data_IF_006300593861
#
_entry.id   IF_006300593861
#
_cell.length_a   1.000
_cell.length_b   1.000
_cell.length_c   1.000
_cell.angle_alpha   90.00
_cell.angle_beta   90.00
_cell.angle_gamma   90.00
#
_symmetry.space_group_name_H-M   'P 1'
#
loop_
_entity.id
_entity.type
_entity.pdbx_description
1 polymer ?
#
# COMPACT_ATOMS: atom_id res chain seq x y z
N UNK A 1 7.61 -8.93 -10.80
CA UNK A 1 6.99 -10.07 -11.18
C UNK A 1 7.63 -11.55 -12.55
N UNK A 2 8.31 -10.55 -13.63
CA UNK A 2 9.41 -10.88 -14.47
C UNK A 2 10.46 -12.38 -13.96
N UNK A 3 10.38 -12.12 -12.73
CA UNK A 3 11.64 -12.35 -11.85
C UNK A 3 11.27 -13.57 -10.78
N UNK A 4 10.12 -13.64 -10.84
CA UNK A 4 9.11 -15.16 -10.28
C UNK A 4 8.16 -15.69 -11.15
N UNK A 5 9.10 -16.15 -12.00
CA UNK A 5 8.29 -17.28 -13.05
C UNK A 5 7.42 -18.29 -12.65
N UNK A 6 7.39 -18.88 -11.32
CA UNK A 6 6.13 -19.63 -10.70
C UNK A 6 5.46 -18.75 -10.08
N UNK A 7 5.33 -17.64 -10.22
CA UNK A 7 4.03 -16.88 -10.32
C UNK A 7 2.78 -16.76 -11.53
N UNK A 8 2.01 -17.06 -11.78
CA UNK A 8 0.91 -16.42 -12.27
C UNK A 8 0.60 -15.31 -12.30
N UNK A 9 0.25 -14.03 -12.66
CA UNK A 9 -0.04 -12.65 -11.79
C UNK A 9 -0.78 -12.34 -13.37
N UNK A 10 -1.85 -11.65 -13.17
CA UNK A 10 -2.77 -10.42 -13.75
C UNK A 10 -2.71 -9.15 -13.47
N UNK A 11 -2.63 -8.18 -14.27
CA UNK A 11 -2.86 -6.96 -13.40
C UNK A 11 -4.18 -6.26 -14.21
N UNK A 12 -5.01 -5.16 -13.08
CA UNK A 12 -5.73 -4.47 -12.93
C UNK A 12 -5.77 -3.41 -12.67
N UNK A 13 -6.05 -2.34 -13.64
CA UNK A 13 -6.12 -0.95 -13.18
C UNK A 13 -7.39 -0.81 -13.13
N UNK A 14 -8.26 -1.04 -12.36
CA UNK A 14 -9.56 0.51 -11.34
C UNK A 14 -9.96 1.84 -11.08
N UNK A 15 -9.86 2.46 -11.97
CA UNK A 15 -10.18 4.21 -12.09
C UNK A 15 -11.29 4.38 -12.91
N UNK A 16 -11.42 5.48 -12.49
CA UNK A 16 -12.74 6.58 -12.97
C UNK A 16 -11.87 7.33 -13.97
N UNK A 17 -10.93 7.61 -13.42
CA UNK A 17 -9.91 9.04 -14.72
C UNK A 17 -9.38 8.12 -16.04
N UNK A 18 -10.12 8.79 -17.10
CA UNK A 18 -9.75 8.79 -18.47
C UNK A 18 -8.60 8.80 -18.74
N UNK A 19 -7.82 9.96 -18.33
CA UNK A 19 -6.52 9.68 -18.61
C UNK A 19 -5.61 9.58 -18.20
N UNK A 20 -5.81 8.85 -16.96
CA UNK A 20 -4.88 7.46 -16.40
C UNK A 20 -4.93 5.91 -16.90
N UNK A 21 -6.68 5.97 -17.58
CA UNK A 21 -6.83 4.49 -18.12
C UNK A 21 -6.40 4.60 -19.39
N UNK A 22 -5.97 5.73 -20.64
CA UNK A 22 -5.85 5.74 -21.61
C UNK A 22 -4.17 5.87 -21.52
N UNK A 23 -3.51 6.65 -20.82
CA UNK A 23 -1.53 6.39 -20.50
C UNK A 23 -1.12 5.32 -19.97
N UNK A 24 -2.08 4.82 -19.23
CA UNK A 24 -1.89 2.86 -18.44
C UNK A 24 -1.47 1.88 -20.03
N UNK A 25 -2.84 2.22 -20.88
CA UNK A 25 -3.53 1.27 -22.16
C UNK A 25 -2.17 1.66 -23.24
N UNK A 26 -2.00 2.96 -23.27
CA UNK A 26 -1.16 3.41 -24.21
C UNK A 26 0.22 2.84 -24.15
N UNK A 27 0.92 2.68 -22.62
CA UNK A 27 2.19 2.41 -22.24
C UNK A 27 2.32 0.82 -22.16
N UNK A 28 1.29 0.01 -21.32
CA UNK A 28 1.50 -0.82 -20.42
C UNK A 28 -0.07 -2.12 -20.88
N UNK A 29 -0.24 -2.83 -22.48
CA UNK A 29 -1.84 -3.36 -23.28
C UNK A 29 -1.50 -4.39 -21.77
N UNK A 30 -1.35 -4.86 -21.40
CA UNK A 30 -1.14 -6.17 -20.50
C UNK A 30 -2.19 -5.64 -19.62
N UNK A 31 -1.99 -4.60 -18.97
CA UNK A 31 -3.04 -3.80 -17.63
C UNK A 31 -4.40 -3.90 -18.41
N UNK A 32 -5.09 -4.87 -17.40
CA UNK A 32 -6.89 -4.88 -17.54
C UNK A 32 -6.91 -3.72 -17.20
N UNK A 33 -7.83 -3.11 -17.69
CA UNK A 33 -8.37 -1.81 -17.05
C UNK A 33 -9.75 -2.00 -16.72
N UNK A 34 -10.34 -1.82 -15.70
CA UNK A 34 -11.77 -2.06 -15.00
C UNK A 34 -12.24 -0.94 -14.90
N UNK A 35 -13.35 -0.49 -16.01
CA UNK A 35 -13.73 1.41 -14.79
C UNK A 35 -14.26 1.01 -14.10
N UNK A 36 -14.01 1.84 -12.99
CA UNK A 36 -14.58 2.04 -11.58
C UNK A 36 -16.09 2.88 -12.09
N UNK A 37 -17.58 1.87 -11.51
CA UNK A 37 -18.63 2.49 -11.19
C UNK A 37 -18.92 3.53 -10.38
N UNK A 38 -19.73 4.22 -11.36
CA UNK A 38 -20.25 5.74 -10.01
C UNK A 38 -20.36 5.45 -8.61
N UNK A 39 -20.86 4.34 -8.19
CA UNK A 39 -20.99 4.13 -6.80
C UNK A 39 -19.81 3.89 -6.00
N UNK A 40 -18.60 3.43 -6.78
CA UNK A 40 -17.53 2.91 -5.97
C UNK A 40 -16.77 4.37 -6.32
N UNK A 41 -16.96 5.47 -6.47
CA UNK A 41 -16.25 6.49 -7.10
C UNK A 41 -16.08 7.88 -6.08
N UNK A 42 -17.17 7.33 -4.80
CA UNK A 42 -16.96 8.66 -3.78
C UNK A 42 -16.33 8.70 -3.09
N UNK A 43 -15.76 9.92 -2.62
CA UNK A 43 -15.16 10.23 -1.41
C UNK A 43 -15.01 9.02 0.31
N UNK A 44 -16.32 8.97 0.47
CA UNK A 44 -16.66 8.02 1.60
C UNK A 44 -16.39 6.54 1.66
N UNK A 45 -16.34 6.23 -0.17
CA UNK A 45 -16.66 4.45 -0.53
C UNK A 45 -14.93 3.65 0.24
N UNK A 46 -15.22 2.58 1.16
CA UNK A 46 -14.07 2.09 1.23
C UNK A 46 -13.21 1.46 0.24
N UNK A 47 -12.05 2.05 0.26
CA UNK A 47 -10.72 1.43 -0.72
C UNK A 47 -11.45 0.16 -0.98
N UNK A 48 -11.54 -0.85 0.20
CA UNK A 48 -11.74 -2.42 0.22
C UNK A 48 -12.96 -2.77 -0.57
N UNK A 49 -13.55 -2.47 -1.09
CA UNK A 49 -15.03 -2.43 -1.35
C UNK A 49 -14.42 -2.22 -3.18
N UNK A 50 -13.63 -1.09 -3.60
CA UNK A 50 -13.14 -1.08 -4.63
C UNK A 50 -12.08 -2.14 -5.29
N UNK A 51 -11.31 -2.96 -3.99
CA UNK A 51 -10.55 -3.91 -3.96
C UNK A 51 -11.39 -5.23 -4.91
N UNK A 52 -12.49 -5.72 -3.84
CA UNK A 52 -13.97 -6.42 -3.90
C UNK A 52 -13.85 -6.61 -5.60
N UNK A 53 -14.27 -5.42 -5.56
CA UNK A 53 -15.19 -5.20 -7.21
C UNK A 53 -13.81 -5.83 -8.44
N UNK A 54 -12.60 -5.44 -8.36
CA UNK A 54 -11.83 -5.44 -9.04
C UNK A 54 -11.27 -6.94 -9.45
N UNK A 55 -11.46 -7.50 -7.69
CA UNK A 55 -11.13 -9.21 -7.81
C UNK A 55 -12.37 -9.95 -8.70
N UNK A 56 -13.52 -9.31 -8.25
CA UNK A 56 -14.88 -10.57 -8.51
C UNK A 56 -14.76 -10.22 -10.19
N UNK A 57 -14.29 -8.68 -10.66
CA UNK A 57 -14.62 -9.03 -12.15
C UNK A 57 -13.39 -9.44 -13.17
N UNK A 58 -12.10 -9.59 -12.49
CA UNK A 58 -11.12 -10.27 -12.73
C UNK A 58 -11.12 -11.93 -12.54
N UNK A 59 -11.59 -12.27 -11.33
CA UNK A 59 -12.26 -13.66 -11.29
C UNK A 59 -13.25 -13.97 -12.55
N UNK A 60 -14.45 -13.19 -12.49
CA UNK A 60 -15.52 -13.60 -14.26
C UNK A 60 -14.60 -13.51 -15.21
N UNK A 61 -13.88 -12.52 -15.33
CA UNK A 61 -13.13 -12.29 -16.85
C UNK A 61 -12.21 -13.56 -17.53
N UNK A 62 -11.56 -13.74 -16.18
CA UNK A 62 -10.24 -15.13 -16.44
C UNK A 62 -10.78 -16.67 -16.37
N UNK A 63 -12.07 -16.57 -15.81
CA UNK A 63 -12.45 -17.67 -15.37
C UNK A 63 -11.79 -18.39 -14.77
N UNK A 64 -11.20 -18.34 -12.88
CA UNK A 64 -10.30 -18.31 -11.88
C UNK A 64 -10.19 -18.05 -10.61
N UNK A 65 -9.82 -18.44 -9.92
CA UNK A 65 -10.06 -17.96 -8.88
C UNK A 65 -8.17 -17.79 -8.15
N UNK A 66 -8.31 -16.30 -7.83
CA UNK A 66 -6.75 -16.08 -7.07
C UNK A 66 -6.03 -16.56 -6.18
N UNK A 67 -5.16 -16.83 -5.67
CA UNK A 67 -4.94 -17.05 -4.11
C UNK A 67 -4.75 -16.01 -3.64
N UNK A 68 -4.05 -14.71 -3.99
CA UNK A 68 -4.06 -13.57 -3.25
C UNK A 68 -3.87 -12.24 -4.17
N UNK A 69 -4.44 -11.34 -3.28
CA UNK A 69 -4.68 -9.77 -4.34
C UNK A 69 -3.34 -9.11 -3.51
N UNK A 70 -2.71 -8.14 -4.77
CA UNK A 70 -1.79 -7.46 -4.16
C UNK A 70 -2.18 -5.87 -4.74
N UNK A 71 -2.57 -5.32 -3.35
CA UNK A 71 -3.07 -3.59 -3.78
C UNK A 71 -1.66 -2.77 -4.31
N UNK A 72 -1.48 -2.11 -4.92
CA UNK A 72 -0.34 -0.98 -4.54
C UNK A 72 -1.14 0.07 -5.05
N UNK A 73 -1.09 1.61 -4.38
CA UNK A 73 -1.35 2.32 -4.16
C UNK A 73 -0.69 3.42 -5.40
N UNK A 74 -1.30 4.09 -6.24
CA UNK A 74 -0.38 4.96 -7.02
C UNK A 74 -0.06 5.89 -6.63
N UNK A 75 -0.59 6.89 -5.55
CA UNK A 75 -0.50 7.87 -4.67
C UNK A 75 1.13 7.71 -4.29
N UNK A 76 1.88 6.29 -3.61
CA UNK A 76 2.57 6.27 -2.95
C UNK A 76 3.61 5.40 -3.73
N UNK A 77 4.23 5.71 -4.65
CA UNK A 77 5.00 5.02 -5.67
C UNK A 77 6.49 5.09 -5.37
N UNK A 78 6.99 4.97 -4.23
CA UNK A 78 8.40 5.43 -3.66
C UNK A 78 8.70 3.72 -3.12
N UNK A 79 8.03 2.57 -4.14
CA UNK A 79 8.59 1.18 -3.68
C UNK A 79 9.56 0.67 -4.54
N UNK A 80 9.96 -0.87 -3.82
CA UNK A 80 10.90 -1.18 -5.25
C UNK A 80 10.11 -2.69 -4.97
N UNK A 81 10.46 -3.51 -6.20
CA UNK A 81 10.63 -5.04 -6.38
C UNK A 81 10.84 -5.58 -5.43
N UNK A 82 11.94 -5.48 -4.28
CA UNK A 82 12.22 -6.20 -3.14
C UNK A 82 11.04 -5.81 -2.12
N UNK A 83 10.51 -4.61 -2.07
CA UNK A 83 9.61 -4.35 -1.21
C UNK A 83 8.21 -5.20 -1.60
N UNK A 84 8.07 -5.58 -2.95
CA UNK A 84 6.86 -6.49 -3.23
C UNK A 84 7.41 -7.53 -2.98
N UNK A 85 8.71 -8.55 -3.33
CA UNK A 85 8.50 -9.48 -2.98
C UNK A 85 8.94 -9.49 -1.33
N UNK A 86 9.53 -9.19 -0.80
CA UNK A 86 8.74 -9.06 0.95
C UNK A 86 7.83 -9.52 1.25
N UNK A 87 6.73 -8.28 1.16
CA UNK A 87 5.61 -8.39 1.22
C UNK A 87 4.48 -10.05 0.89
N UNK A 88 5.15 -9.97 -0.63
CA UNK A 88 4.52 -11.48 -0.88
C UNK A 88 4.94 -12.58 -0.27
N UNK A 89 6.26 -12.83 -0.09
CA UNK A 89 7.13 -13.49 1.16
C UNK A 89 6.26 -13.71 2.13
N UNK A 90 6.73 -12.93 2.79
CA UNK A 90 5.88 -13.06 4.14
C UNK A 90 4.05 -13.20 4.18
N UNK A 91 3.34 -13.22 3.35
CA UNK A 91 2.11 -13.34 3.08
C UNK A 91 2.12 -15.23 2.60
N UNK A 92 2.99 -15.27 1.81
CA UNK A 92 3.02 -16.78 1.52
C UNK A 92 3.44 -17.58 2.95
N UNK A 93 4.39 -16.88 3.74
CA UNK A 93 5.12 -18.27 4.58
C UNK A 93 4.10 -18.12 5.85
N UNK A 94 3.07 -17.68 5.61
CA UNK A 94 2.17 -17.30 6.91
C UNK A 94 0.81 -17.32 6.64
N UNK A 95 0.35 -18.53 6.28
CA UNK A 95 -0.93 -18.89 5.87
C UNK A 95 -2.08 -18.49 6.65
N UNK A 96 -1.49 -18.41 8.38
CA UNK A 96 -2.70 -17.81 9.21
C UNK A 96 -3.26 -16.24 9.31
N UNK A 97 -2.19 -15.58 8.55
CA UNK A 97 -2.73 -14.25 8.18
C UNK A 97 -3.30 -14.32 6.91
N UNK A 98 -4.82 -13.36 7.34
CA UNK A 98 -5.46 -12.63 6.31
C UNK A 98 -4.77 -11.66 5.26
N UNK A 99 -3.93 -10.64 5.73
CA UNK A 99 -2.96 -9.73 5.24
C UNK A 99 -2.12 -9.34 5.88
N UNK A 100 -1.16 -8.73 4.76
CA UNK A 100 -0.14 -8.20 5.32
C UNK A 100 -0.15 -7.37 4.70
N UNK A 101 0.61 -5.96 5.23
CA UNK A 101 0.38 -4.81 4.68
C UNK A 101 1.60 -4.04 5.21
N UNK A 102 2.33 -2.93 4.20
CA UNK A 102 3.75 -2.07 4.49
C UNK A 102 3.42 -1.14 5.08
N UNK A 103 4.64 -0.44 5.76
CA UNK A 103 4.68 0.07 7.02
C UNK A 103 6.41 0.74 6.94
N UNK A 104 6.56 1.83 7.40
CA UNK A 104 7.32 2.58 8.03
C UNK A 104 7.82 2.46 9.28
N UNK A 105 9.30 2.21 9.78
CA UNK A 105 9.13 2.86 11.14
C UNK A 105 8.98 4.48 11.50
N UNK A 106 7.58 4.32 12.61
CA UNK A 106 7.43 6.03 12.99
C UNK A 106 8.31 6.24 13.50
N UNK A 107 8.22 8.14 13.04
CA UNK A 107 9.57 8.95 13.30
C UNK A 107 8.88 9.51 14.99
N UNK A 108 7.18 9.36 15.17
CA UNK A 108 6.54 9.56 16.48
C UNK A 108 6.35 8.77 16.81
N UNK A 109 6.49 8.88 18.41
CA UNK A 109 5.75 7.60 19.29
C UNK A 109 4.65 8.34 20.34
N UNK A 110 3.44 7.64 20.34
CA UNK A 110 2.44 8.09 21.03
C UNK A 110 2.75 8.20 22.53
N UNK A 111 3.51 7.18 23.07
CA UNK A 111 4.06 7.03 24.24
C UNK A 111 5.05 8.36 25.07
N UNK A 112 5.71 8.54 23.45
CA UNK A 112 6.55 9.63 24.12
C UNK A 112 6.59 10.97 23.57
N UNK A 113 6.53 11.36 22.64
CA UNK A 113 6.19 12.98 21.97
C UNK A 113 5.32 13.04 20.86
N UNK A 114 4.25 12.26 21.04
CA UNK A 114 2.98 12.64 20.29
C UNK A 114 1.87 13.00 21.56
N UNK A 115 0.80 13.64 21.13
CA UNK A 115 0.29 14.92 22.08
C UNK A 115 -1.51 14.85 21.45
N UNK A 116 -2.88 14.07 22.31
CA UNK A 116 -3.50 14.43 22.38
C UNK A 116 -4.16 15.75 22.70
N UNK A 117 -5.18 16.60 21.89
CA UNK A 117 -5.85 17.54 22.07
C UNK A 117 -7.40 16.87 23.00
N UNK A 118 -7.58 17.58 24.19
CA UNK A 118 -8.35 17.10 24.64
C UNK A 118 -9.70 17.81 24.88
N UNK A 119 -9.39 19.18 23.87
CA UNK A 119 -10.10 20.57 23.80
C UNK A 119 -9.91 21.56 25.00
N UNK A 120 -9.73 20.97 26.45
CA UNK A 120 -9.25 22.48 27.58
C UNK A 120 -7.95 22.28 27.38
N UNK A 121 -7.02 20.79 27.40
CA UNK A 121 -5.75 21.15 27.56
C UNK A 121 -5.02 19.66 26.72
N UNK A 122 -4.13 19.60 26.69
CA UNK A 122 -3.24 18.64 25.68
C UNK A 122 -2.77 17.44 26.91
N UNK A 123 -2.92 16.14 26.43
CA UNK A 123 -2.18 14.85 27.05
C UNK A 123 -1.41 14.03 26.56
N UNK A 124 -0.78 13.43 26.82
CA UNK A 124 0.46 12.46 26.09
C UNK A 124 -0.85 11.29 25.56
N UNK A 125 -0.61 11.35 23.85
CA UNK A 125 -0.96 9.75 22.79
C UNK A 125 -1.36 8.97 23.41
N UNK A 126 -0.94 8.19 24.11
CA UNK A 126 -0.76 7.27 25.09
C UNK A 126 -0.52 7.28 26.66
N UNK A 127 -1.40 6.96 27.53
CA UNK A 127 -0.65 7.08 29.28
C UNK A 127 0.14 6.09 29.16
N UNK A 128 1.65 6.29 29.76
CA UNK A 128 2.69 5.86 29.90
C UNK A 128 3.36 6.43 30.60
N UNK A 129 3.41 5.77 32.18
CA UNK A 129 4.47 6.30 32.98
C UNK A 129 5.83 6.00 32.91
N UNK A 130 6.85 5.29 32.19
CA UNK A 130 7.67 4.85 32.61
C UNK A 130 8.55 5.11 31.23
N UNK A 131 8.63 5.49 30.31
CA UNK A 131 9.46 6.00 29.47
C UNK A 131 10.33 7.79 29.56
N UNK A 132 11.67 7.36 30.05
CA UNK A 132 12.46 8.12 30.04
C UNK A 132 13.24 8.62 28.78
N UNK A 133 13.10 7.84 27.89
CA UNK A 133 13.93 7.68 26.65
C UNK A 133 12.84 7.19 25.70
N UNK A 134 12.94 7.18 24.21
CA UNK A 134 12.60 6.72 22.91
C UNK A 134 12.70 5.74 23.10
N UNK A 135 14.00 4.92 23.20
CA UNK A 135 14.18 3.39 23.41
C UNK A 135 13.85 2.68 23.89
N UNK A 136 13.23 3.13 24.97
CA UNK A 136 12.11 2.45 26.50
C UNK A 136 10.95 2.05 25.52
N UNK A 137 10.06 3.08 24.91
CA UNK A 137 9.12 2.90 24.29
C UNK A 137 8.58 1.78 23.39
N UNK A 138 7.52 1.13 23.57
CA UNK A 138 7.29 0.51 22.51
C UNK A 138 7.54 0.83 20.76
N UNK A 139 7.63 0.02 19.95
CA UNK A 139 8.13 0.27 18.45
C UNK A 139 6.37 0.89 18.00
N UNK A 140 6.15 1.77 17.29
CA UNK A 140 5.41 2.30 16.46
C UNK A 140 5.83 2.05 14.93
N UNK A 141 4.70 1.97 14.50
CA UNK A 141 5.03 1.86 12.56
C UNK A 141 3.72 2.71 12.25
N UNK A 142 3.98 3.85 10.89
CA UNK A 142 3.34 4.51 10.24
C UNK A 142 2.88 3.27 9.23
N UNK A 143 1.59 3.20 9.04
CA UNK A 143 0.73 2.39 7.50
C UNK A 143 1.37 3.59 6.62
N UNK A 144 2.16 2.81 5.69
CA UNK A 144 2.39 3.61 4.26
C UNK A 144 1.95 3.63 3.40
N UNK A 145 0.52 3.31 3.11
CA UNK A 145 -0.63 3.01 2.08
C UNK A 145 0.04 2.30 0.72
N UNK A 146 1.36 1.50 0.83
CA UNK A 146 1.77 1.39 -0.61
C UNK A 146 1.85 -0.08 -0.97
N UNK A 147 1.64 -1.29 0.17
CA UNK A 147 1.29 -2.06 -0.42
C UNK A 147 0.61 -3.03 0.39
N UNK A 148 -0.30 -4.12 -0.12
CA UNK A 148 -1.23 -4.53 0.55
C UNK A 148 -1.83 -5.96 0.20
N UNK A 149 -1.06 -7.34 0.79
CA UNK A 149 -1.58 -8.52 0.29
C UNK A 149 -2.55 -9.42 1.10
N UNK A 150 -3.24 -9.23 0.00
CA UNK A 150 -4.64 -9.77 0.93
C UNK A 150 -4.66 -11.30 0.55
N UNK A 151 -5.30 -12.17 1.58
CA UNK A 151 -5.52 -13.52 1.17
C UNK A 151 -6.92 -13.76 0.26
N UNK A 152 -7.18 -14.15 -0.80
CA UNK A 152 -8.56 -13.98 -1.54
C UNK A 152 -9.31 -14.11 -0.94
N UNK A 153 -10.18 -15.25 0.13
CA UNK A 153 -11.21 -15.46 0.91
C UNK A 153 -11.40 -14.56 1.97
N UNK A 154 -10.75 -13.82 2.47
CA UNK A 154 -10.63 -12.58 3.50
C UNK A 154 -11.06 -11.85 2.78
N UNK A 155 -10.47 -10.64 1.39
CA UNK A 155 -11.02 -10.00 1.00
C UNK A 155 -12.54 -10.22 0.43
N UNK A 156 -12.59 -11.48 -0.52
CA UNK A 156 -14.12 -11.44 -1.24
C UNK A 156 -15.14 -11.90 -0.10
N UNK A 157 -14.97 -11.95 1.12
CA UNK A 157 -15.67 -12.25 2.42
C UNK A 157 -16.16 -11.19 3.42
N UNK A 158 -15.02 -9.98 3.35
CA UNK A 158 -14.63 -8.99 4.55
C UNK A 158 -16.48 -8.06 4.21
N UNK A 159 -17.67 -8.44 4.83
CA UNK A 159 -18.82 -7.32 4.93
C UNK A 159 -18.57 -5.88 5.14
N UNK A 160 -17.60 -5.88 6.40
CA UNK A 160 -16.86 -4.88 6.92
C UNK A 160 -16.40 -3.93 5.78
N UNK A 161 -15.69 -4.18 5.26
CA UNK A 161 -14.83 -3.43 4.48
C UNK A 161 -13.54 -2.77 5.07
N UNK A 162 -13.37 -3.46 6.42
CA UNK A 162 -12.18 -3.13 7.00
C UNK A 162 -10.91 -3.93 7.06
N UNK A 163 -9.72 -3.83 7.06
CA UNK A 163 -8.78 -4.04 7.20
C UNK A 163 -8.51 -4.95 8.77
N UNK A 164 -8.85 -3.64 9.38
CA UNK A 164 -8.98 -3.93 11.08
C UNK A 164 -9.43 -5.41 11.76
N UNK A 165 -10.23 -6.00 10.49
CA UNK A 165 -10.67 -7.43 10.80
C UNK A 165 -9.93 -8.48 10.32
N UNK A 166 -9.12 -7.94 9.95
CA UNK A 166 -8.46 -9.17 9.30
C UNK A 166 -7.21 -9.19 10.59
N UNK A 167 -6.75 -10.93 10.33
CA UNK A 167 -5.37 -11.49 11.56
C UNK A 167 -4.25 -10.79 9.99
N UNK A 168 -3.68 -9.58 10.93
CA UNK A 168 -2.31 -9.16 10.28
C UNK A 168 -1.04 -9.21 10.74
N UNK A 169 -0.37 -9.01 9.92
CA UNK A 169 1.21 -8.26 10.03
C UNK A 169 1.72 -7.85 9.23
N UNK A 170 3.35 -7.15 9.52
CA UNK A 170 3.40 -6.09 8.52
C UNK A 170 5.02 -6.42 7.69
N UNK A 171 5.80 -6.25 6.40
CA UNK A 171 6.41 -5.58 6.25
C UNK A 171 7.05 -4.08 6.10
N UNK A 172 8.73 -4.16 6.58
CA UNK A 172 9.13 -2.83 6.76
C UNK A 172 9.80 -2.03 5.47
N UNK A 173 9.37 -1.21 5.24
CA UNK A 173 9.75 -0.20 4.00
C UNK A 173 10.75 0.53 4.30
N UNK A 174 11.79 1.32 3.02
CA UNK A 174 12.47 2.58 3.64
C UNK A 174 11.52 3.56 4.04
N UNK A 175 11.85 4.37 4.89
CA UNK A 175 11.25 6.08 5.11
C UNK A 175 11.80 6.41 4.50
N UNK A 176 10.59 7.07 3.55
CA UNK A 176 11.21 8.14 2.04
C UNK A 176 10.09 9.13 2.86
N UNK A 177 10.11 9.71 3.68
CA UNK A 177 9.72 10.80 4.13
C UNK A 177 8.23 11.77 3.91
N UNK A 178 7.79 11.06 2.78
CA UNK A 178 6.52 11.21 2.60
C UNK A 178 5.69 9.69 1.81
N UNK A 179 4.65 9.77 2.59
CA UNK A 179 3.77 8.85 2.48
C UNK A 179 3.13 8.29 1.10
N UNK A 180 2.15 9.13 0.72
CA UNK A 180 1.38 9.47 -0.36
C UNK A 180 1.69 10.91 -1.01
N UNK A 181 0.84 10.93 -1.69
CA UNK A 181 0.43 12.21 -2.75
C UNK A 181 -0.82 12.54 -2.50
N UNK A 182 -1.26 13.48 -1.73
CA UNK A 182 -2.55 13.79 -1.38
C UNK A 182 -2.69 16.01 -1.78
N UNK A 183 -1.71 15.86 -2.14
CA UNK A 183 -1.68 17.58 -2.72
C UNK A 183 -0.40 17.54 -3.30
N UNK A 184 -0.50 19.16 -4.45
CA UNK A 184 0.86 19.08 -5.19
C UNK A 184 1.85 19.51 -4.59
N UNK A 185 1.77 19.60 -3.10
CA UNK A 185 3.04 20.17 -2.54
C UNK A 185 3.97 18.81 -2.53
N UNK A 186 2.94 17.89 -2.35
CA UNK A 186 3.45 16.01 -1.52
C UNK A 186 3.90 15.65 -2.96
N UNK A 187 3.40 16.22 -4.36
CA UNK A 187 3.91 15.73 -5.73
C UNK A 187 5.42 16.41 -5.84
N UNK A 188 5.48 17.94 -5.65
CA UNK A 188 6.67 18.22 -5.72
C UNK A 188 8.06 17.87 -4.94
N UNK A 189 7.31 17.66 -3.36
CA UNK A 189 8.43 16.96 -2.29
C UNK A 189 8.53 15.49 -3.30
N UNK A 190 7.84 14.54 -3.10
CA UNK A 190 7.92 13.21 -4.06
C UNK A 190 8.60 13.45 -4.99
N UNK A 191 8.55 14.18 -6.21
CA UNK A 191 9.59 14.51 -6.97
C UNK A 191 11.16 14.86 -6.51
N UNK A 192 11.82 15.62 -5.66
CA UNK A 192 12.79 15.51 -5.20
C UNK A 192 13.61 14.57 -4.67
N UNK A 193 13.18 13.58 -3.96
CA UNK A 193 12.76 12.88 -2.95
C UNK A 193 13.09 11.92 -4.44
N UNK A 194 12.22 11.14 -4.96
CA UNK A 194 12.29 10.38 -6.05
C UNK A 194 14.04 10.56 -6.54
N UNK A 195 14.10 11.38 -7.30
CA UNK A 195 14.97 11.78 -7.42
C UNK A 195 16.54 11.32 -7.17
N UNK A 196 16.27 11.61 -5.85
CA UNK A 196 17.58 12.22 -4.71
C UNK A 196 18.15 9.88 -4.81
N UNK A 197 16.87 9.25 -4.11
CA UNK A 197 16.80 7.66 -4.50
C UNK A 197 17.45 7.16 -5.61
N UNK A 198 16.74 7.74 -6.91
CA UNK A 198 17.05 7.21 -8.19
C UNK A 198 18.59 7.03 -8.62
N UNK A 199 19.20 8.16 -7.86
CA UNK A 199 20.60 8.67 -7.99
C UNK A 199 21.84 7.89 -7.02
N UNK A 200 21.31 7.64 -6.00
CA UNK A 200 21.70 7.19 -4.87
C UNK A 200 21.65 5.73 -4.21
N UNK A 201 20.32 5.10 -4.76
CA UNK A 201 19.92 3.55 -4.11
C UNK A 201 20.20 2.62 -5.45
N UNK A 202 20.47 1.54 -5.50
CA UNK A 202 20.79 0.74 -6.77
C UNK A 202 19.28 0.22 -6.91
N UNK A 203 18.92 -0.16 -5.86
CA UNK A 203 16.79 -0.66 -5.90
C UNK A 203 16.30 0.42 -6.50
N UNK A 204 16.31 1.59 -6.11
CA UNK A 204 15.51 2.50 -7.01
C UNK A 204 15.68 2.82 -8.03
N UNK A 205 17.14 3.04 -8.40
CA UNK A 205 17.76 2.99 -10.13
C UNK A 205 17.29 2.11 -10.83
N UNK A 206 16.83 0.51 -10.43
CA UNK A 206 16.64 -0.41 -11.35
C UNK A 206 15.27 -0.52 -11.76
N UNK A 207 14.55 0.21 -10.44
CA UNK A 207 13.03 1.07 -10.55
C UNK A 207 12.77 2.17 -11.98
N UNK A 208 13.88 2.87 -12.15
CA UNK A 208 13.78 4.28 -12.87
C UNK A 208 14.18 3.42 -14.19
N UNK A 209 15.11 2.82 -14.45
CA UNK A 209 15.57 1.71 -15.36
C UNK A 209 13.97 0.94 -15.93
N UNK A 210 13.28 0.73 -15.28
CA UNK A 210 12.05 -0.42 -15.54
C UNK A 210 10.97 0.64 -16.50
N UNK A 211 11.08 1.65 -15.51
CA UNK A 211 9.87 2.75 -16.24
C UNK A 211 10.57 3.31 -17.32
N UNK A 212 12.13 3.82 -17.49
CA UNK A 212 12.43 4.48 -18.77
C UNK A 212 12.45 3.21 -19.88
N UNK A 213 12.44 2.21 -19.99
CA UNK A 213 12.54 0.96 -20.80
C UNK A 213 11.21 0.63 -21.02
#
# INVERSE_FOLDING_TARGET
IKNHPELTVDIALNTDSADLAKLVADKYPEVTFLPRCEELGGDTVPKMAVIQDSLTRMEEKNGCKYDYVMDLDITSPLRTAEDLAAAYKMKDERDDLDLVYSVTESRRNPCFNMVKDCGDHIEKGIASDWFTARQQAPVFYDVNASIYVYRRDFLANNATHSIWDAKTYVTQMMDTGVLDIDSEDDFLLMEVIADHLYHHYPTFAAVQEAIRG
#
